data_IF_513920562484
#
_entry.id   IF_513920562484
#
_cell.length_a   1.000
_cell.length_b   1.000
_cell.length_c   1.000
_cell.angle_alpha   90.00
_cell.angle_beta   90.00
_cell.angle_gamma   90.00
#
_symmetry.space_group_name_H-M   'P 1'
#
loop_
_entity.id
_entity.type
_entity.pdbx_description
1 polymer ?
#
# COMPACT_ATOMS: atom_id res chain seq x y z
N UNK A 1 66.48 38.34 39.12
CA UNK A 1 65.85 38.86 38.58
C UNK A 1 64.56 37.43 37.40
N UNK A 2 63.71 37.00 37.85
CA UNK A 2 63.28 35.83 37.00
C UNK A 2 62.38 35.83 35.89
N UNK A 3 62.36 35.33 34.72
CA UNK A 3 61.81 35.53 33.52
C UNK A 3 60.41 35.25 33.52
N UNK A 4 59.75 36.45 33.43
CA UNK A 4 58.18 36.44 32.65
C UNK A 4 57.74 35.72 31.96
N UNK A 5 58.74 35.30 31.04
CA UNK A 5 58.42 34.62 29.55
C UNK A 5 57.66 33.57 30.27
N UNK A 6 57.69 32.17 30.42
CA UNK A 6 57.31 30.99 30.23
C UNK A 6 56.38 30.77 30.87
N UNK A 7 55.02 31.56 31.53
CA UNK A 7 53.84 31.70 31.08
C UNK A 7 52.87 31.78 30.38
N UNK A 8 52.91 32.46 29.04
CA UNK A 8 51.96 32.75 28.41
C UNK A 8 51.73 31.31 26.94
N UNK A 9 52.72 30.54 26.88
CA UNK A 9 52.87 29.40 25.95
C UNK A 9 51.89 28.43 26.57
N UNK A 10 51.61 27.80 27.70
CA UNK A 10 50.60 26.97 28.18
C UNK A 10 49.14 26.95 28.08
N UNK A 11 48.69 28.60 27.67
CA UNK A 11 46.95 28.80 27.62
C UNK A 11 46.42 28.61 26.38
N UNK A 12 47.35 28.32 25.08
CA UNK A 12 46.67 28.21 23.75
C UNK A 12 46.57 27.19 22.95
N UNK A 13 47.21 26.36 23.90
CA UNK A 13 47.41 24.76 23.29
C UNK A 13 46.02 24.13 24.30
N UNK A 14 45.27 24.64 25.27
CA UNK A 14 44.46 24.15 25.85
C UNK A 14 42.89 24.45 24.65
N UNK A 15 43.05 25.73 24.04
CA UNK A 15 41.28 26.28 23.55
C UNK A 15 41.47 25.61 22.17
N UNK A 16 42.30 24.90 21.71
CA UNK A 16 42.05 24.58 20.01
C UNK A 16 42.21 22.48 20.91
N UNK A 17 42.24 22.28 21.25
CA UNK A 17 41.69 20.54 21.93
C UNK A 17 40.30 20.27 22.12
N UNK A 18 39.68 21.66 22.40
CA UNK A 18 38.32 21.18 22.61
C UNK A 18 37.25 21.77 21.69
N UNK A 19 37.79 22.38 20.22
CA UNK A 19 37.01 22.56 19.24
C UNK A 19 36.94 21.09 18.27
N UNK A 20 37.73 20.13 18.76
CA UNK A 20 37.46 18.87 17.93
C UNK A 20 36.35 18.11 18.60
N UNK A 21 35.63 18.30 19.28
CA UNK A 21 34.22 16.95 19.49
C UNK A 21 33.29 17.11 19.69
N UNK A 22 33.19 18.19 18.32
CA UNK A 22 31.78 18.68 18.15
C UNK A 22 31.67 17.71 16.56
N UNK A 23 32.48 16.90 16.08
CA UNK A 23 31.80 15.74 15.12
C UNK A 23 30.42 14.92 15.58
N UNK A 24 29.37 16.09 14.74
CA UNK A 24 28.66 14.96 15.19
C UNK A 24 28.65 13.29 14.88
N UNK A 25 28.38 12.62 15.53
CA UNK A 25 28.35 11.25 15.47
C UNK A 25 27.10 10.90 14.26
N UNK A 26 27.64 10.77 12.60
CA UNK A 26 26.97 10.74 11.84
C UNK A 26 26.38 9.01 12.17
N UNK A 27 25.33 8.93 12.45
CA UNK A 27 24.88 7.65 12.74
C UNK A 27 25.18 6.69 11.28
N UNK A 28 26.12 5.77 11.44
CA UNK A 28 26.12 5.10 10.31
C UNK A 28 25.24 4.43 9.93
N UNK A 29 24.43 4.52 8.91
CA UNK A 29 23.46 3.88 8.27
C UNK A 29 23.91 2.76 8.72
N UNK A 30 22.77 1.98 9.32
CA UNK A 30 22.96 -0.02 9.16
C UNK A 30 22.83 -0.39 7.86
N UNK A 31 23.79 -1.53 7.42
CA UNK A 31 24.28 -1.74 6.50
C UNK A 31 22.49 -2.78 6.31
N UNK A 32 22.03 -3.23 5.10
CA UNK A 32 21.24 -4.24 5.00
C UNK A 32 22.12 -5.58 4.46
N UNK A 33 21.42 -6.94 4.74
CA UNK A 33 21.83 -7.97 5.23
C UNK A 33 21.72 -8.59 3.62
N UNK A 34 20.72 -7.92 2.93
CA UNK A 34 20.23 -8.59 1.63
C UNK A 34 20.10 -7.11 1.39
N UNK A 35 21.20 -6.93 0.40
CA UNK A 35 20.70 -5.15 -0.29
C UNK A 35 19.65 -5.45 -1.27
N UNK A 36 20.07 -6.48 -2.17
CA UNK A 36 19.15 -6.60 -3.73
C UNK A 36 17.84 -7.67 -3.24
N UNK A 37 16.83 -7.27 -3.50
CA UNK A 37 15.47 -7.93 -3.60
C UNK A 37 14.69 -7.82 -4.44
N UNK A 38 13.74 -8.43 -4.17
CA UNK A 38 12.64 -8.43 -5.17
C UNK A 38 11.50 -8.58 -4.68
N UNK A 39 10.70 -7.08 -5.10
CA UNK A 39 9.36 -6.80 -4.48
C UNK A 39 8.06 -7.59 -5.58
N UNK A 40 7.41 -8.12 -5.43
CA UNK A 40 5.68 -8.43 -5.57
C UNK A 40 5.19 -7.19 -5.89
N UNK A 41 4.47 -6.74 -6.62
CA UNK A 41 3.42 -5.52 -6.76
C UNK A 41 2.06 -5.98 -7.48
N UNK A 42 0.95 -5.60 -6.77
CA UNK A 42 -0.53 -6.47 -7.44
C UNK A 42 -1.11 -5.02 -8.07
N UNK A 43 -0.53 -4.58 -9.02
CA UNK A 43 -0.98 -3.35 -10.08
C UNK A 43 -0.25 -2.18 -9.92
N UNK A 44 0.80 -1.91 -10.12
CA UNK A 44 1.64 -0.68 -10.24
C UNK A 44 1.05 0.50 -10.55
N UNK A 45 0.87 0.60 -11.77
CA UNK A 45 -0.19 1.53 -12.60
C UNK A 45 -1.25 2.30 -11.24
N UNK A 46 -1.90 1.56 -10.63
CA UNK A 46 -2.81 1.64 -9.75
C UNK A 46 -2.09 3.11 -8.62
N UNK A 47 -2.91 3.87 -8.18
CA UNK A 47 -2.97 4.61 -6.91
C UNK A 47 -2.80 4.32 -5.50
N UNK A 48 -2.67 2.74 -5.66
CA UNK A 48 -2.85 1.86 -4.37
C UNK A 48 -1.52 1.84 -4.16
N UNK A 49 -0.68 1.55 -4.66
CA UNK A 49 0.36 1.31 -4.91
C UNK A 49 1.60 2.44 -4.50
N UNK A 50 1.21 3.50 -5.19
CA UNK A 50 1.80 5.02 -5.25
C UNK A 50 3.02 5.04 -4.50
N UNK A 51 2.91 5.19 -3.00
CA UNK A 51 3.91 4.78 -1.79
C UNK A 51 4.99 3.72 -2.40
N UNK A 52 5.15 2.77 -3.11
CA UNK A 52 6.31 2.09 -3.80
C UNK A 52 6.45 2.46 -4.74
N UNK A 53 5.96 3.02 -5.78
CA UNK A 53 6.62 3.82 -6.78
C UNK A 53 6.91 5.32 -6.52
N UNK A 54 6.55 6.10 -5.32
CA UNK A 54 7.16 6.80 -4.90
C UNK A 54 8.69 6.85 -4.35
N UNK A 55 8.42 6.06 -3.63
CA UNK A 55 9.89 5.35 -3.29
C UNK A 55 10.68 4.92 -3.85
N UNK A 56 10.94 4.36 -5.13
CA UNK A 56 11.42 3.95 -6.51
C UNK A 56 11.94 5.02 -7.35
N UNK A 57 10.68 6.13 -7.64
CA UNK A 57 11.39 6.82 -8.66
C UNK A 57 12.05 8.26 -7.93
N UNK A 58 11.81 8.47 -6.57
CA UNK A 58 12.63 9.20 -5.74
C UNK A 58 13.82 8.71 -4.89
N UNK A 59 14.27 7.68 -5.43
CA UNK A 59 15.33 6.83 -5.20
C UNK A 59 15.62 6.47 -3.43
N UNK A 60 14.71 6.33 -2.72
CA UNK A 60 14.22 6.50 -1.21
C UNK A 60 15.16 5.08 -0.94
N UNK A 61 14.57 3.61 -2.00
CA UNK A 61 15.17 2.51 -1.77
C UNK A 61 16.94 2.32 -1.69
N UNK A 62 17.60 3.08 -2.72
CA UNK A 62 18.96 3.36 -3.11
C UNK A 62 19.39 4.09 -1.65
N UNK A 63 18.47 5.16 -1.01
CA UNK A 63 19.54 5.63 -0.07
C UNK A 63 18.94 5.13 0.94
N UNK A 64 18.41 3.91 1.11
CA UNK A 64 18.41 2.81 2.02
C UNK A 64 19.41 2.01 2.21
N UNK A 65 20.41 1.95 1.10
CA UNK A 65 21.27 1.11 0.65
C UNK A 65 20.49 -0.16 -0.19
N UNK A 66 19.15 -0.46 -0.50
CA UNK A 66 18.76 -1.50 -1.63
C UNK A 66 18.93 -1.17 -2.99
N UNK A 67 18.90 -2.58 -3.46
CA UNK A 67 18.72 -2.43 -5.23
C UNK A 67 17.06 -3.59 -5.07
N UNK A 68 15.95 -2.58 -5.09
CA UNK A 68 14.63 -3.29 -5.17
C UNK A 68 14.41 -3.63 -6.53
N UNK A 69 13.79 -4.62 -7.53
CA UNK A 69 13.58 -5.19 -8.32
C UNK A 69 12.10 -4.87 -8.38
N UNK A 70 11.34 -4.15 -8.69
CA UNK A 70 9.72 -4.11 -8.69
C UNK A 70 8.73 -5.17 -9.42
N UNK A 71 8.52 -6.13 -9.66
CA UNK A 71 7.64 -7.18 -10.55
C UNK A 71 5.92 -6.61 -10.41
N UNK A 72 5.58 -6.34 -11.72
CA UNK A 72 4.34 -5.65 -11.37
C UNK A 72 3.86 -6.76 -11.91
N UNK A 73 2.36 -7.38 -11.06
CA UNK A 73 1.09 -8.38 -11.11
C UNK A 73 0.04 -7.63 -11.62
N UNK A 74 -0.73 -8.95 -12.20
CA UNK A 74 -2.58 -8.09 -12.45
C UNK A 74 -3.11 -7.78 -11.45
N UNK A 75 -2.87 -8.09 -9.97
CA UNK A 75 -3.45 -8.09 -8.46
C UNK A 75 -2.55 -8.43 -7.45
N UNK A 76 -2.60 -8.09 -6.40
CA UNK A 76 -2.68 -8.30 -5.49
C UNK A 76 -2.05 -10.22 -4.90
N UNK A 77 -3.67 -11.17 -5.42
CA UNK A 77 -3.42 -12.05 -5.24
C UNK A 77 -2.44 -12.84 -5.86
N UNK A 78 -1.90 -12.30 -7.08
CA UNK A 78 -1.07 -13.11 -7.96
C UNK A 78 0.56 -12.46 -7.18
N UNK A 79 0.38 -11.19 -6.78
CA UNK A 79 1.49 -10.48 -6.32
C UNK A 79 2.00 -11.65 -4.65
N UNK A 80 0.99 -12.08 -4.14
CA UNK A 80 1.06 -12.79 -3.20
C UNK A 80 1.67 -14.33 -3.27
N UNK A 81 1.11 -14.81 -4.56
CA UNK A 81 1.23 -15.71 -5.02
C UNK A 81 3.10 -15.94 -5.52
N UNK A 82 3.33 -15.04 -6.00
CA UNK A 82 4.76 -14.85 -6.57
C UNK A 82 5.96 -14.83 -5.02
N UNK A 83 5.15 -14.28 -3.76
CA UNK A 83 6.34 -14.47 -2.59
C UNK A 83 6.12 -15.36 -1.59
N UNK A 84 4.93 -16.26 -2.10
CA UNK A 84 4.59 -17.52 -1.57
C UNK A 84 5.42 -18.79 -2.25
N UNK A 85 5.59 -18.34 -3.60
CA UNK A 85 6.23 -19.66 -4.38
C UNK A 85 7.83 -19.18 -4.43
N UNK A 86 8.43 -18.10 -3.43
CA UNK A 86 9.91 -17.79 -3.36
C UNK A 86 10.29 -16.89 -4.56
N UNK A 87 9.63 -16.79 -5.87
CA UNK A 87 9.95 -15.87 -6.50
C UNK A 87 10.26 -14.05 -6.58
N UNK A 88 9.74 -13.94 -5.37
CA UNK A 88 9.83 -12.58 -4.73
C UNK A 88 9.74 -12.99 -3.07
N UNK A 89 10.86 -11.67 -2.88
CA UNK A 89 11.27 -11.51 -1.08
C UNK A 89 10.24 -10.80 -0.52
N UNK A 90 9.49 -10.43 -0.73
CA UNK A 90 8.43 -9.24 0.02
C UNK A 90 6.98 -8.89 -0.94
N UNK A 91 6.69 -8.82 -0.77
CA UNK A 91 4.96 -8.27 -1.09
C UNK A 91 4.69 -7.34 -0.94
N UNK A 92 4.23 -6.26 -1.82
CA UNK A 92 3.45 -5.06 -1.99
C UNK A 92 2.11 -5.54 -2.08
N UNK A 93 1.33 -5.32 -0.97
CA UNK A 93 0.08 -5.96 -1.28
C UNK A 93 -1.08 -5.73 0.15
N UNK A 94 -1.93 -6.45 0.00
CA UNK A 94 -2.90 -6.13 0.95
C UNK A 94 -2.71 -6.88 2.38
N UNK A 95 -3.19 -6.16 3.95
CA UNK A 95 -3.22 -6.62 4.75
C UNK A 95 -3.90 -7.75 5.15
N UNK A 96 -5.06 -7.91 4.23
CA UNK A 96 -6.09 -9.02 4.70
C UNK A 96 -5.08 -10.49 4.52
N UNK A 97 -4.06 -10.06 3.42
CA UNK A 97 -3.40 -11.47 3.07
C UNK A 97 -2.61 -12.00 3.94
N UNK A 98 -2.38 -11.57 5.16
CA UNK A 98 -1.42 -11.69 5.86
C UNK A 98 -2.57 -12.65 6.89
N UNK A 99 -3.56 -12.05 7.00
CA UNK A 99 -4.97 -12.93 7.58
C UNK A 99 -5.22 -14.39 6.70
N UNK A 100 -5.28 -14.14 5.57
CA UNK A 100 -5.43 -15.37 5.06
C UNK A 100 -4.37 -16.54 4.78
N UNK A 101 -3.18 -16.37 5.04
CA UNK A 101 -1.96 -16.70 5.31
C UNK A 101 -2.22 -17.92 6.34
N UNK A 102 -2.22 -17.07 8.18
CA UNK A 102 -2.56 -17.47 8.84
C UNK A 102 -3.10 -18.50 9.01
N UNK A 103 -4.19 -18.52 8.26
CA UNK A 103 -5.66 -19.07 8.25
C UNK A 103 -5.46 -20.38 7.54
N UNK A 104 -4.17 -20.57 6.77
CA UNK A 104 -3.63 -21.54 6.18
C UNK A 104 -2.31 -22.22 6.93
N UNK A 105 -2.17 -21.57 7.93
CA UNK A 105 -0.84 -21.86 8.94
C UNK A 105 0.31 -21.51 8.02
N UNK A 106 0.46 -20.05 7.78
CA UNK A 106 1.75 -20.18 7.15
C UNK A 106 1.93 -18.55 7.81
N UNK A 107 3.08 -18.35 8.06
CA UNK A 107 2.91 -17.10 9.11
C UNK A 107 3.90 -15.80 8.09
N UNK A 108 2.93 -14.62 7.97
CA UNK A 108 3.37 -13.56 7.18
C UNK A 108 2.93 -12.27 7.83
N UNK A 109 3.58 -11.45 8.04
CA UNK A 109 3.49 -9.72 8.85
C UNK A 109 3.89 -8.84 7.92
N UNK A 110 3.06 -8.13 7.89
CA UNK A 110 2.64 -6.80 7.61
C UNK A 110 4.01 -5.82 8.44
N UNK A 111 4.73 -5.04 7.79
CA UNK A 111 5.78 -3.70 8.53
C UNK A 111 5.79 -2.53 8.18
N UNK A 112 5.31 -2.76 7.81
CA UNK A 112 4.70 -0.99 7.08
C UNK A 112 3.55 -1.05 6.07
N UNK A 113 2.35 0.32 6.95
CA UNK A 113 1.12 0.67 6.39
C UNK A 113 1.38 1.53 5.28
N UNK A 114 0.96 1.40 4.42
CA UNK A 114 1.08 2.38 2.77
C UNK A 114 -0.81 2.85 3.06
N UNK A 115 -1.33 2.03 3.03
CA UNK A 115 -2.89 2.87 2.76
C UNK A 115 -3.57 2.87 4.10
N UNK A 116 -4.27 3.44 4.82
CA UNK A 116 -5.40 3.59 5.97
C UNK A 116 -7.08 3.06 5.56
N UNK A 117 -7.05 3.24 3.98
CA UNK A 117 -8.45 3.08 3.20
C UNK A 117 -7.97 2.07 2.02
N UNK A 118 -8.88 1.68 1.80
CA UNK A 118 -9.13 0.44 0.52
C UNK A 118 -8.42 1.08 -0.64
N UNK A 119 -8.95 2.23 -0.70
CA UNK A 119 -9.38 3.09 -2.35
C UNK A 119 -9.63 2.37 -3.43
N UNK A 120 -10.38 1.66 -3.30
CA UNK A 120 -11.63 0.65 -4.17
C UNK A 120 -12.91 1.54 -4.55
N UNK A 121 -13.26 1.48 -5.56
CA UNK A 121 -14.50 1.67 -5.96
C UNK A 121 -15.71 0.53 -6.56
N UNK A 122 -16.44 0.44 -6.46
CA UNK A 122 -17.70 -0.40 -6.91
C UNK A 122 -18.87 0.65 -7.43
N UNK A 123 -18.34 0.05 -9.00
CA UNK A 123 -19.87 0.94 -9.68
C UNK A 123 -20.25 0.05 -10.99
N UNK A 124 -21.80 0.56 -11.52
CA UNK A 124 -21.82 -0.06 -12.58
C UNK A 124 -21.76 0.71 -13.50
N UNK A 125 -21.68 -0.35 -15.13
CA UNK A 125 -21.48 0.41 -16.34
C UNK A 125 -22.92 1.38 -16.55
N UNK A 126 -22.44 2.68 -17.20
CA UNK A 126 -23.83 3.29 -17.35
C UNK A 126 -24.86 2.40 -18.47
N UNK A 127 -24.01 1.62 -19.32
CA UNK A 127 -24.73 1.03 -20.08
C UNK A 127 -25.67 -0.13 -19.86
N UNK A 128 -25.18 -1.18 -18.44
CA UNK A 128 -25.98 -1.27 -17.53
C UNK A 128 -27.31 -0.97 -16.45
N UNK A 129 -26.58 0.20 -16.08
CA UNK A 129 -27.23 1.08 -14.95
C UNK A 129 -28.99 1.06 -14.68
N UNK A 130 -29.83 0.29 -15.76
CA UNK A 130 -31.25 0.64 -16.29
C UNK A 130 -31.75 -1.16 -15.28
N UNK A 131 -30.34 -1.96 -15.78
CA UNK A 131 -31.26 -3.24 -14.89
C UNK A 131 -30.65 -3.16 -13.72
N UNK A 132 -29.10 -2.40 -13.17
CA UNK A 132 -28.00 -2.58 -11.99
C UNK A 132 -28.21 -1.55 -11.74
N UNK A 133 -29.04 -1.19 -10.26
CA UNK A 133 -29.35 -0.07 -10.41
C UNK A 133 -28.78 0.11 -8.42
N UNK A 134 -28.35 -1.43 -7.78
CA UNK A 134 -28.01 -1.58 -6.50
C UNK A 134 -27.36 -2.40 -6.43
N UNK A 135 -26.45 -2.52 -5.33
CA UNK A 135 -26.00 -4.06 -4.84
C UNK A 135 -26.65 -5.18 -4.74
N UNK A 136 -27.57 -5.05 -4.97
CA UNK A 136 -28.46 -6.47 -4.96
C UNK A 136 -29.24 -6.82 -6.00
N UNK A 137 -28.90 -6.01 -7.04
CA UNK A 137 -29.60 -6.50 -8.46
C UNK A 137 -27.85 -6.92 -9.20
N UNK A 138 -26.81 -7.72 -8.84
CA UNK A 138 -25.57 -8.26 -9.09
C UNK A 138 -25.43 -9.24 -9.14
N UNK A 139 -26.78 -9.78 -8.90
CA UNK A 139 -27.19 -11.71 -9.24
C UNK A 139 -26.88 -11.86 -10.82
N UNK A 140 -25.99 -12.40 -11.11
CA UNK A 140 -25.70 -13.25 -12.52
C UNK A 140 -24.65 -12.05 -13.10
N UNK A 141 -24.40 -11.04 -12.60
CA UNK A 141 -23.61 -9.95 -13.06
C UNK A 141 -21.96 -10.08 -13.22
N UNK A 142 -21.60 -9.85 -14.43
CA UNK A 142 -20.03 -10.12 -14.61
C UNK A 142 -19.07 -9.09 -14.24
N UNK A 143 -18.28 -9.03 -12.93
CA UNK A 143 -17.76 -7.91 -12.52
C UNK A 143 -16.45 -7.86 -12.46
N UNK A 144 -15.62 -7.06 -13.18
CA UNK A 144 -14.53 -6.59 -13.40
C UNK A 144 -13.31 -6.72 -11.99
N UNK A 145 -12.46 -7.46 -11.51
CA UNK A 145 -11.66 -6.84 -10.42
C UNK A 145 -10.39 -6.90 -11.18
N UNK A 146 -9.37 -6.62 -9.91
CA UNK A 146 -7.93 -6.67 -10.46
C UNK A 146 -7.49 -7.91 -10.37
N UNK A 147 -7.65 -9.22 -9.87
CA UNK A 147 -7.79 -10.49 -10.01
C UNK A 147 -8.79 -10.70 -9.06
N UNK A 148 -9.08 -12.23 -9.28
CA UNK A 148 -9.84 -12.68 -8.19
C UNK A 148 -9.04 -13.23 -6.98
N UNK A 149 -9.68 -12.69 -5.84
CA UNK A 149 -9.04 -12.73 -4.60
C UNK A 149 -8.20 -12.02 -4.06
N UNK A 150 -8.11 -10.35 -5.08
CA UNK A 150 -7.05 -9.66 -4.39
C UNK A 150 -8.16 -8.69 -3.96
N UNK A 151 -7.67 -7.41 -3.06
CA UNK A 151 -8.81 -6.75 -1.97
C UNK A 151 -9.99 -6.21 -2.82
N UNK A 152 -9.21 -5.28 -4.47
CA UNK A 152 -10.97 -5.45 -5.13
C UNK A 152 -12.08 -6.18 -5.31
N UNK A 153 -11.68 -7.54 -5.24
CA UNK A 153 -12.78 -8.63 -4.84
C UNK A 153 -13.07 -8.94 -3.66
N UNK A 154 -12.51 -8.65 -2.89
CA UNK A 154 -12.63 -8.35 -0.97
C UNK A 154 -13.84 -7.41 -0.47
N UNK A 155 -13.27 -6.54 -1.20
CA UNK A 155 -14.47 -5.19 -0.93
C UNK A 155 -15.53 -5.33 -2.19
N UNK A 156 -15.58 -5.84 -2.78
CA UNK A 156 -16.56 -6.23 -3.78
C UNK A 156 -17.79 -7.30 -3.08
N UNK A 157 -16.60 -8.33 -2.06
CA UNK A 157 -17.21 -9.45 -1.41
C UNK A 157 -17.85 -8.79 -0.41
N UNK A 158 -17.46 -8.04 0.12
CA UNK A 158 -17.55 -7.78 1.54
C UNK A 158 -19.20 -6.39 1.50
N UNK A 159 -19.12 -5.44 0.36
CA UNK A 159 -20.19 -4.65 -0.16
C UNK A 159 -21.44 -5.67 -0.63
N UNK A 160 -21.11 -6.44 -1.30
CA UNK A 160 -22.41 -7.63 -1.89
C UNK A 160 -23.25 -8.23 -0.90
N UNK A 161 -22.41 -8.77 0.03
CA UNK A 161 -22.41 -9.61 1.32
C UNK A 161 -23.76 -8.72 2.30
N UNK A 162 -23.83 -7.50 2.24
CA UNK A 162 -24.19 -6.76 3.02
C UNK A 162 -25.19 -6.06 2.18
N UNK A 163 -25.99 -6.39 0.88
CA UNK A 163 -26.95 -6.42 0.13
C UNK A 163 -27.91 -7.49 -0.06
N UNK A 164 -26.99 -8.45 0.73
CA UNK A 164 -27.91 -10.02 0.57
C UNK A 164 -27.54 -10.66 -0.75
N UNK A 165 -26.23 -10.24 -1.22
CA UNK A 165 -25.96 -11.51 -2.61
C UNK A 165 -24.35 -12.09 -2.25
N UNK A 166 -24.42 -12.94 -2.36
CA UNK A 166 -23.17 -13.93 -2.30
C UNK A 166 -22.27 -14.07 -3.37
N UNK A 167 -20.83 -13.92 -2.90
CA UNK A 167 -19.96 -13.85 -3.86
C UNK A 167 -19.71 -14.81 -5.41
N UNK A 168 -20.99 -16.03 -4.67
CA UNK A 168 -20.92 -17.43 -5.92
C UNK A 168 -21.96 -16.99 -6.94
N UNK A 169 -22.98 -15.55 -6.47
CA UNK A 169 -23.98 -14.97 -7.33
C UNK A 169 -23.18 -14.14 -8.45
N UNK A 170 -21.91 -13.62 -8.60
CA UNK A 170 -21.44 -13.35 -9.28
C UNK A 170 -19.98 -13.97 -10.40
N UNK A 171 -19.88 -13.54 -11.81
CA UNK A 171 -18.72 -13.76 -12.57
C UNK A 171 -17.65 -12.66 -11.87
N UNK A 172 -16.57 -12.87 -10.91
CA UNK A 172 -15.42 -12.07 -10.52
C UNK A 172 -14.68 -12.42 -11.84
N UNK A 173 -14.57 -11.94 -12.69
CA UNK A 173 -13.63 -10.98 -14.11
C UNK A 173 -12.21 -10.58 -13.80
N UNK A 174 -10.80 -11.01 -14.05
CA UNK A 174 -9.70 -10.22 -13.72
C UNK A 174 -8.93 -9.71 -14.96
N UNK A 175 -9.26 -7.86 -14.43
CA UNK A 175 -8.90 -7.15 -15.57
C UNK A 175 -7.70 -6.27 -15.48
N UNK A 176 -6.74 -6.66 -13.99
CA UNK A 176 -5.70 -5.63 -13.87
C UNK A 176 -6.28 -4.10 -13.41
N UNK A 177 -5.29 -3.45 -12.99
CA UNK A 177 -5.72 -2.11 -12.25
C UNK A 177 -5.12 -1.15 -13.27
N UNK A 178 -4.91 -1.31 -14.35
CA UNK A 178 -4.01 -0.48 -15.82
C UNK A 178 -4.94 -0.63 -16.97
N UNK A 179 -4.41 -0.20 -17.64
CA UNK A 179 -5.09 -0.01 -19.10
C UNK A 179 -6.09 -1.05 -19.72
N UNK A 180 -5.95 -2.50 -18.95
CA UNK A 180 -6.44 -3.40 -19.50
C UNK A 180 -8.07 -3.51 -19.03
N UNK A 181 -8.37 -2.35 -17.99
CA UNK A 181 -9.35 -2.02 -17.51
C UNK A 181 -10.54 -1.74 -18.26
N UNK A 182 -9.85 -0.63 -19.40
CA UNK A 182 -10.32 0.10 -20.47
C UNK A 182 -10.67 -0.86 -21.53
N UNK A 183 -10.36 -1.64 -21.89
CA UNK A 183 -10.36 -2.52 -23.03
C UNK A 183 -11.55 -3.60 -22.27
N UNK A 184 -11.74 -4.13 -20.68
CA UNK A 184 -12.40 -5.01 -20.63
C UNK A 184 -14.16 -4.06 -20.80
N UNK A 185 -14.39 -2.86 -19.99
CA UNK A 185 -15.03 -1.45 -20.38
C UNK A 185 -15.41 -1.84 -21.57
N UNK A 186 -14.47 -1.03 -22.66
CA UNK A 186 -14.90 -0.79 -24.05
C UNK A 186 -15.45 -1.56 -25.10
N UNK A 187 -15.25 -3.01 -24.00
CA UNK A 187 -15.52 -4.40 -24.89
C UNK A 187 -17.01 -4.95 -24.63
N UNK A 188 -17.25 -4.55 -23.38
CA UNK A 188 -18.35 -4.93 -23.46
C UNK A 188 -18.64 -6.64 -22.02
N UNK A 189 -17.47 -6.64 -21.99
CA UNK A 189 -16.90 -7.86 -21.05
C UNK A 189 -17.20 -8.29 -20.11
N UNK A 190 -17.38 -6.65 -19.39
CA UNK A 190 -17.99 -6.69 -17.48
C UNK A 190 -19.51 -6.45 -17.47
N UNK A 191 -20.33 -6.10 -16.40
CA UNK A 191 -21.70 -5.28 -16.35
C UNK A 191 -21.30 -4.48 -15.37
N UNK A 192 -20.22 -4.76 -14.45
CA UNK A 192 -19.49 -3.83 -13.52
C UNK A 192 -18.30 -3.53 -13.13
N UNK A 193 -17.56 -2.98 -12.19
CA UNK A 193 -16.15 -2.70 -12.10
C UNK A 193 -16.04 -2.37 -10.38
N UNK A 194 -15.13 -3.00 -9.89
CA UNK A 194 -13.99 -3.24 -8.29
C UNK A 194 -13.04 -2.63 -8.86
N UNK A 195 -12.69 -1.71 -9.11
CA UNK A 195 -11.15 -1.49 -9.17
C UNK A 195 -10.55 -0.22 -8.38
N UNK A 196 -9.80 0.62 -8.69
CA UNK A 196 -8.32 1.70 -8.21
C UNK A 196 -8.32 2.63 -8.92
N UNK A 197 -8.11 3.82 -8.45
CA UNK A 197 -7.68 5.32 -9.38
C UNK A 197 -6.16 4.71 -9.97
N UNK A 198 -5.83 5.16 -11.10
CA UNK A 198 -6.88 6.48 -11.69
C UNK A 198 -8.06 5.60 -12.46
N UNK A 199 -8.38 4.33 -12.68
CA UNK A 199 -8.81 4.35 -14.09
C UNK A 199 -10.17 4.59 -13.63
N UNK A 200 -10.92 4.71 -12.23
CA UNK A 200 -12.20 4.55 -11.21
C UNK A 200 -12.66 6.43 -11.71
N UNK A 201 -11.27 7.08 -11.70
CA UNK A 201 -11.42 8.16 -11.86
C UNK A 201 -11.86 8.76 -13.35
N UNK A 202 -11.44 7.99 -14.27
CA UNK A 202 -11.33 8.07 -15.52
C UNK A 202 -12.72 8.03 -16.31
N UNK A 203 -13.18 6.45 -15.88
CA UNK A 203 -14.40 5.93 -16.01
C UNK A 203 -15.84 6.92 -15.53
N UNK A 204 -15.33 7.57 -14.35
CA UNK A 204 -16.09 7.96 -13.57
C UNK A 204 -16.40 9.63 -14.47
N UNK A 205 -15.17 10.08 -14.48
CA UNK A 205 -15.49 11.29 -15.70
C UNK A 205 -16.39 11.64 -16.97
N UNK A 206 -16.11 10.24 -17.61
CA UNK A 206 -16.47 9.90 -19.32
C UNK A 206 -17.49 9.60 -18.92
N UNK A 207 -18.56 9.59 -17.67
CA UNK A 207 -20.13 9.08 -17.66
C UNK A 207 -20.51 7.33 -18.04
N UNK A 208 -18.98 6.94 -17.79
CA UNK A 208 -18.71 5.32 -18.56
C UNK A 208 -19.25 4.24 -16.98
N UNK A 209 -19.15 4.88 -16.10
CA UNK A 209 -20.15 4.57 -14.76
C UNK A 209 -20.64 5.36 -14.14
N UNK A 210 -21.47 4.53 -13.01
CA UNK A 210 -22.24 4.87 -11.79
C UNK A 210 -21.58 4.35 -10.76
N UNK A 211 -21.15 4.87 -9.69
CA UNK A 211 -20.36 4.60 -8.45
C UNK A 211 -21.53 4.23 -7.58
N UNK A 212 -21.38 3.32 -6.77
CA UNK A 212 -22.20 2.42 -5.74
C UNK A 212 -21.65 2.47 -4.46
N UNK A 213 -20.16 2.29 -4.28
CA UNK A 213 -19.20 2.11 -3.27
C UNK A 213 -18.61 2.52 -3.07
N UNK A 214 -17.77 3.47 -2.50
CA UNK A 214 -16.20 4.41 -2.79
C UNK A 214 -16.03 4.19 -1.36
N UNK A 215 -14.86 3.86 -1.15
CA UNK A 215 -13.51 3.48 -0.10
C UNK A 215 -12.46 3.93 -0.45
N UNK A 216 -12.26 5.34 -1.26
CA UNK A 216 -11.30 6.25 -1.57
C UNK A 216 -10.96 6.84 -0.23
N UNK A 217 -11.55 7.19 0.48
CA UNK A 217 -11.75 7.94 1.72
C UNK A 217 -11.89 7.09 3.29
N UNK A 218 -10.96 7.59 4.02
CA UNK A 218 -11.50 7.23 5.58
C UNK A 218 -12.88 6.88 5.96
N UNK A 219 -13.69 8.19 5.83
CA UNK A 219 -15.28 7.90 5.82
C UNK A 219 -15.96 7.12 4.93
N UNK A 220 -15.79 6.83 3.37
CA UNK A 220 -16.18 6.20 3.29
C UNK A 220 -15.62 4.79 3.12
N UNK A 221 -14.72 4.42 3.72
CA UNK A 221 -14.18 2.92 4.78
C UNK A 221 -15.27 2.51 5.76
N UNK A 222 -15.57 3.81 6.64
CA UNK A 222 -15.87 3.60 7.67
C UNK A 222 -17.37 3.09 7.29
N UNK A 223 -18.26 3.55 6.73
CA UNK A 223 -19.58 3.36 5.96
C UNK A 223 -19.43 1.93 5.21
N UNK A 224 -18.40 1.18 5.01
CA UNK A 224 -18.24 0.01 4.45
C UNK A 224 -18.19 -0.56 5.36
N UNK A 225 -17.26 -0.59 6.22
CA UNK A 225 -16.47 -1.45 7.38
C UNK A 225 -16.72 -1.41 8.50
N UNK A 226 -17.29 -0.19 8.98
CA UNK A 226 -17.97 0.25 10.60
C UNK A 226 -16.53 0.59 11.19
N UNK A 227 -15.15 0.19 10.69
CA UNK A 227 -13.92 0.96 11.35
C UNK A 227 -12.75 1.32 10.58
N UNK A 228 -11.85 1.59 11.07
CA UNK A 228 -10.31 1.22 10.14
C UNK A 228 -10.09 0.00 8.89
N UNK A 229 -10.00 0.06 8.05
CA UNK A 229 -9.67 -0.96 6.88
C UNK A 229 -8.60 -0.46 6.22
N UNK A 230 -7.20 -0.94 6.79
CA UNK A 230 -5.98 -1.44 6.82
C UNK A 230 -5.57 -1.67 5.24
N UNK A 231 -5.60 -1.21 4.42
CA UNK A 231 -5.23 -1.80 2.86
C UNK A 231 -3.70 -1.81 2.61
N UNK A 232 -3.07 -1.59 1.49
CA UNK A 232 -1.97 -1.73 0.98
C UNK A 232 -0.47 -1.60 1.78
N UNK A 233 0.16 -2.89 2.32
CA UNK A 233 1.27 -3.13 3.46
C UNK A 233 2.04 -3.40 2.29
N UNK A 234 3.71 -3.29 2.86
CA UNK A 234 4.89 -4.30 2.94
C UNK A 234 4.73 -5.33 3.79
N UNK A 235 4.79 -6.76 3.16
CA UNK A 235 4.51 -7.63 4.06
C UNK A 235 5.37 -8.56 3.50
N UNK A 236 5.97 -9.77 4.58
CA UNK A 236 6.71 -11.15 3.98
C UNK A 236 6.46 -12.18 4.91
N UNK A 237 7.36 -12.87 4.60
CA UNK A 237 7.26 -14.82 5.54
C UNK A 237 8.24 -14.11 6.87
N UNK A 238 7.89 -14.07 7.84
CA UNK A 238 8.45 -13.96 9.13
C UNK A 238 9.72 -14.44 9.70
N UNK A 239 9.97 -15.47 8.86
CA UNK A 239 11.40 -15.95 8.53
C UNK A 239 12.40 -14.93 7.91
N UNK A 240 11.85 -14.19 6.65
CA UNK A 240 12.47 -13.01 5.94
C UNK A 240 12.59 -11.95 7.09
N UNK A 241 11.61 -11.76 7.92
CA UNK A 241 11.86 -10.54 8.96
C UNK A 241 12.86 -10.74 9.58
N UNK A 242 13.06 -12.16 10.52
CA UNK A 242 13.71 -12.43 11.45
C UNK A 242 14.97 -12.72 10.84
N UNK A 243 15.43 -12.87 9.28
CA UNK A 243 16.86 -13.37 9.08
C UNK A 243 17.22 -12.16 8.62
N UNK A 244 16.64 -11.16 7.81
CA UNK A 244 17.05 -9.92 7.35
C UNK A 244 16.10 -8.15 8.14
N UNK A 245 16.59 -8.28 9.32
CA UNK A 245 15.98 -7.47 10.18
C UNK A 245 16.32 -5.97 9.48
N UNK A 246 17.68 -5.51 9.16
CA UNK A 246 18.13 -4.49 8.85
C UNK A 246 17.58 -3.95 7.57
N UNK A 247 17.70 -4.82 6.90
CA UNK A 247 16.80 -5.02 5.30
C UNK A 247 15.23 -4.58 5.56
N UNK A 248 14.89 -5.09 6.38
CA UNK A 248 13.08 -4.86 6.25
C UNK A 248 13.13 -3.40 7.24
N UNK A 249 13.48 -3.42 7.88
CA UNK A 249 14.07 -1.69 8.12
C UNK A 249 14.56 -0.46 7.31
N UNK A 250 15.20 -0.84 6.26
CA UNK A 250 15.34 -0.13 5.35
C UNK A 250 13.98 -0.04 4.45
N UNK A 251 13.78 -1.19 4.16
CA UNK A 251 12.21 -1.06 3.14
C UNK A 251 11.05 0.07 3.96
N UNK A 252 11.17 -0.34 5.21
CA UNK A 252 10.09 0.50 5.93
C UNK A 252 10.21 1.82 6.31
N UNK A 253 11.60 2.35 5.88
CA UNK A 253 12.34 3.61 6.27
C UNK A 253 11.56 4.40 5.04
N UNK A 254 12.05 3.50 3.92
CA UNK A 254 11.89 4.25 2.58
C UNK A 254 10.58 4.46 2.23
N UNK A 255 9.51 3.38 2.81
CA UNK A 255 8.00 3.58 2.35
C UNK A 255 7.21 5.01 3.01
N UNK A 256 7.84 5.22 4.54
CA UNK A 256 7.14 5.31 5.48
C UNK A 256 8.05 7.42 4.52
N UNK A 257 8.81 7.29 4.15
CA UNK A 257 9.33 8.57 3.53
C UNK A 257 8.50 8.82 2.66
N UNK A 258 8.08 7.43 1.16
CA UNK A 258 7.15 8.46 0.24
C UNK A 258 6.16 8.43 0.67
N UNK A 259 5.38 7.01 2.20
CA UNK A 259 4.05 8.26 2.42
C UNK A 259 3.89 9.29 2.79
N UNK A 260 5.05 9.98 3.63
CA UNK A 260 5.14 11.17 4.15
C UNK A 260 5.10 12.59 2.83
N UNK A 261 6.46 11.86 2.06
CA UNK A 261 5.98 12.73 1.31
C UNK A 261 4.77 12.94 0.32
N UNK A 262 4.09 11.94 0.43
CA UNK A 262 2.73 11.97 -0.80
C UNK A 262 1.91 13.34 -0.08
N UNK A 263 1.79 13.07 1.61
CA UNK A 263 1.01 13.93 2.08
C UNK A 263 1.08 15.40 1.86
N UNK A 264 2.39 15.65 1.74
CA UNK A 264 2.71 16.95 1.19
C UNK A 264 3.01 17.59 -0.22
N UNK A 265 2.93 16.71 -0.97
CA UNK A 265 3.63 16.98 -2.52
C UNK A 265 2.67 17.64 -3.38
N UNK A 266 3.55 18.92 -3.87
CA UNK A 266 2.53 19.41 -4.70
C UNK A 266 2.05 18.82 -6.41
N UNK A 267 1.22 18.92 -6.33
CA UNK A 267 0.94 18.77 -8.17
C UNK A 267 1.70 18.15 -9.03
N UNK A 268 2.56 19.48 -9.31
CA UNK A 268 3.52 19.73 -9.92
C UNK A 268 4.74 17.92 -9.72
N UNK A 269 4.95 18.35 -8.01
CA UNK A 269 6.19 17.27 -8.07
C UNK A 269 5.86 16.25 -8.30
N UNK A 270 4.15 15.46 -7.98
CA UNK A 270 3.46 14.67 -8.41
C UNK A 270 3.89 14.20 -9.70
N UNK A 271 3.36 15.14 -10.51
CA UNK A 271 3.51 14.60 -12.24
C UNK A 271 5.14 14.24 -12.39
N UNK A 272 5.66 15.21 -11.75
CA UNK A 272 7.28 15.27 -12.39
C UNK A 272 8.11 13.46 -11.66
N UNK A 273 7.58 13.16 -10.75
CA UNK A 273 7.71 12.03 -10.05
C UNK A 273 7.21 10.86 -10.89
N UNK A 274 6.10 10.67 -11.11
CA UNK A 274 5.12 9.86 -12.37
C UNK A 274 5.81 9.29 -13.36
N UNK A 275 5.93 8.44 -13.63
CA UNK A 275 6.38 8.22 -15.28
C UNK A 275 5.45 8.32 -15.69
N UNK A 276 5.08 8.97 -17.42
CA UNK A 276 4.38 9.36 -17.94
C UNK A 276 3.50 8.05 -18.62
N UNK A 277 3.94 7.10 -18.94
CA UNK A 277 3.15 5.84 -19.13
C UNK A 277 1.81 5.92 -18.41
N UNK A 278 2.22 5.98 -16.96
CA UNK A 278 1.17 5.88 -16.66
C UNK A 278 0.31 7.19 -15.95
N UNK A 279 0.52 8.37 -16.14
CA UNK A 279 -0.36 9.46 -16.40
C UNK A 279 -1.75 9.34 -17.37
N UNK A 280 -1.77 8.28 -17.98
CA UNK A 280 -2.74 8.22 -19.16
C UNK A 280 -3.14 8.62 -20.07
N UNK A 281 -2.02 9.84 -20.75
CA UNK A 281 -2.17 10.78 -21.53
C UNK A 281 -2.92 11.76 -21.07
N UNK A 282 -3.71 12.17 -19.70
CA UNK A 282 -4.03 13.11 -18.95
C UNK A 282 -3.73 13.57 -17.40
N UNK A 283 -2.43 14.25 -17.24
CA UNK A 283 -2.25 14.78 -16.45
C UNK A 283 -3.55 15.15 -15.08
N UNK A 284 -4.12 16.48 -15.93
CA UNK A 284 -4.98 16.72 -15.01
C UNK A 284 -5.79 15.60 -14.28
N UNK A 285 -6.39 14.69 -14.95
CA UNK A 285 -7.54 13.35 -14.93
C UNK A 285 -6.35 12.56 -13.24
N UNK A 286 -4.96 12.67 -13.98
CA UNK A 286 -4.11 11.82 -12.83
C UNK A 286 -3.76 13.12 -11.27
N UNK A 287 -3.77 13.66 -11.50
CA UNK A 287 -4.20 14.99 -10.23
C UNK A 287 -5.29 14.46 -9.96
N UNK A 288 -6.76 14.73 -10.18
CA UNK A 288 -7.82 14.59 -9.86
C UNK A 288 -7.99 13.33 -9.28
N UNK A 289 -7.77 12.48 -9.48
CA UNK A 289 -7.09 10.92 -9.07
C UNK A 289 -6.46 10.81 -7.53
N UNK A 290 -5.27 11.11 -7.82
CA UNK A 290 -4.63 11.46 -6.60
C UNK A 290 -5.18 12.24 -5.60
N UNK A 291 -5.84 13.39 -6.12
CA UNK A 291 -6.48 14.22 -4.57
C UNK A 291 -7.89 13.33 -3.91
N UNK A 292 -8.59 12.48 -4.86
CA UNK A 292 -9.60 11.83 -4.24
C UNK A 292 -8.85 10.41 -3.24
N UNK A 293 -7.83 10.27 -3.27
CA UNK A 293 -7.54 9.11 -2.35
C UNK A 293 -6.12 9.99 -1.21
N UNK A 294 -5.41 10.57 -1.42
CA UNK A 294 -4.27 11.36 -0.92
C UNK A 294 -4.87 10.74 0.77
N UNK A 295 -5.77 11.30 1.24
CA UNK A 295 -6.18 11.07 3.09
C UNK A 295 -6.11 9.86 2.87
N UNK A 296 -6.06 8.33 1.91
CA UNK A 296 -6.12 7.39 2.44
C UNK A 296 -4.52 6.47 2.50
N UNK A 297 -3.69 7.67 2.05
CA UNK A 297 -2.09 7.06 2.39
C UNK A 297 -1.67 6.97 3.86
N UNK A 298 -1.24 6.10 4.59
CA UNK A 298 -0.99 6.29 5.92
C UNK A 298 0.29 7.55 6.16
N UNK A 299 0.16 8.03 7.25
CA UNK A 299 0.94 9.47 7.74
C UNK A 299 2.38 8.94 8.14
N UNK A 300 2.73 7.84 8.76
CA UNK A 300 3.38 6.99 9.19
C UNK A 300 3.93 5.82 9.65
N UNK A 301 3.14 5.14 8.87
CA UNK A 301 3.51 3.78 8.51
C UNK A 301 2.98 2.85 9.16
N UNK A 302 2.53 3.58 10.05
CA UNK A 302 1.85 2.54 11.50
C UNK A 302 0.92 1.79 11.20
N UNK A 303 0.53 0.66 11.71
CA UNK A 303 -0.94 -0.09 11.55
C UNK A 303 -2.03 0.44 12.87
N UNK A 304 -3.29 0.68 12.75
CA UNK A 304 -3.99 1.27 13.35
C UNK A 304 -4.33 0.49 14.37
N UNK A 305 -4.84 0.23 15.72
CA UNK A 305 -5.12 -0.49 16.57
C UNK A 305 -6.26 -1.08 16.32
N UNK A 306 -7.34 -0.19 15.34
CA UNK A 306 -8.67 -1.47 15.56
C UNK A 306 -8.72 -1.95 14.02
N UNK A 307 -7.55 -1.67 13.19
CA UNK A 307 -7.39 -1.83 11.82
C UNK A 307 -7.53 -3.63 11.57
N UNK A 308 -6.84 -4.09 11.95
CA UNK A 308 -6.23 -5.63 12.14
C UNK A 308 -7.71 -6.10 12.43
N UNK A 309 -8.69 -5.89 13.44
CA UNK A 309 -9.79 -6.40 13.88
C UNK A 309 -10.90 -6.22 13.18
N UNK A 310 -11.02 -4.93 12.57
CA UNK A 310 -11.82 -5.05 11.18
C UNK A 310 -11.86 -5.63 10.46
N UNK A 311 -10.69 -6.05 9.74
CA UNK A 311 -10.14 -6.93 8.82
C UNK A 311 -10.66 -8.03 8.84
N UNK A 312 -10.74 -8.58 10.00
CA UNK A 312 -10.71 -10.01 10.37
C UNK A 312 -12.45 -10.07 10.45
N UNK A 313 -12.96 -9.21 11.19
CA UNK A 313 -14.45 -8.94 11.21
C UNK A 313 -15.02 -9.10 9.98
N UNK A 314 -14.67 -8.41 9.03
CA UNK A 314 -15.09 -7.97 7.77
C UNK A 314 -14.79 -8.97 6.60
N UNK A 315 -13.63 -10.07 7.10
CA UNK A 315 -13.00 -11.14 6.02
C UNK A 315 -14.11 -12.51 6.25
N UNK A 316 -14.60 -12.57 8.08
CA UNK A 316 -15.15 -13.91 8.55
C UNK A 316 -16.60 -13.67 8.26
N UNK A 317 -16.71 -12.33 7.52
CA UNK A 317 -18.41 -12.50 7.49
C UNK A 317 -19.10 -12.80 6.18
N UNK A 318 -17.91 -13.34 5.40
CA UNK A 318 -17.76 -14.17 4.33
C UNK A 318 -17.20 -15.71 3.54
N UNK A 319 -16.17 -15.67 4.68
CA UNK A 319 -14.90 -16.85 4.39
C UNK A 319 -15.00 -18.04 5.84
N UNK A 320 -15.87 -18.68 5.58
CA UNK A 320 -15.71 -19.54 6.98
C UNK A 320 -14.70 -20.07 7.42
N UNK A 321 -13.23 -20.04 6.42
CA UNK A 321 -12.53 -20.77 6.76
C UNK A 321 -11.37 -19.47 8.02
N UNK A 322 -11.80 -18.24 7.98
CA UNK A 322 -11.26 -17.57 8.92
C UNK A 322 -12.19 -17.50 10.38
N UNK A 323 -11.61 -18.40 10.95
CA UNK A 323 -11.97 -18.59 12.43
C UNK A 323 -12.10 -17.24 13.52
N UNK A 324 -12.06 -16.23 13.41
CA UNK A 324 -11.60 -15.16 14.41
C UNK A 324 -11.04 -15.65 15.86
N UNK A 325 -11.59 -16.83 15.80
CA UNK A 325 -10.84 -17.22 17.63
C UNK A 325 -9.69 -18.15 17.44
N UNK A 326 -9.48 -18.41 15.91
CA UNK A 326 -8.15 -19.02 15.81
C UNK A 326 -7.06 -18.04 15.18
N UNK A 327 -7.29 -17.08 14.76
CA UNK A 327 -6.48 -15.69 14.17
C UNK A 327 -5.98 -15.18 15.19
N UNK A 328 -4.17 -15.02 15.57
CA UNK A 328 -3.89 -14.39 16.09
C UNK A 328 -3.13 -13.04 15.69
N UNK A 329 -4.33 -12.16 16.07
CA UNK A 329 -3.73 -10.60 15.07
C UNK A 329 -2.68 -10.36 15.22
N UNK A 330 -1.85 -10.45 16.77
CA UNK A 330 -0.53 -10.01 16.82
C UNK A 330 0.50 -10.55 16.11
N UNK A 331 0.33 -11.47 15.52
CA UNK A 331 1.31 -12.58 14.42
C UNK A 331 1.53 -11.98 13.15
N UNK A 332 0.46 -11.44 13.14
CA UNK A 332 -0.39 -11.08 10.79
C UNK A 332 0.24 -9.27 11.05
N UNK A 333 1.01 -8.85 11.72
CA UNK A 333 1.60 -7.18 11.46
C UNK A 333 2.88 -7.45 12.42
N UNK A 334 3.90 -6.10 12.50
CA UNK A 334 4.40 -5.65 13.09
C UNK A 334 4.60 -4.04 13.10
N UNK A 335 4.21 -2.99 14.00
CA UNK A 335 4.57 -1.66 14.32
C UNK A 335 5.75 -1.50 14.38
N UNK A 336 7.31 -2.35 14.88
CA UNK A 336 8.02 -1.74 14.95
C UNK A 336 8.97 -1.20 14.12
N UNK A 337 8.84 -1.27 13.19
CA UNK A 337 10.31 -0.69 11.95
C UNK A 337 9.23 0.12 11.28
N UNK A 338 7.87 0.75 11.06
CA UNK A 338 7.33 1.82 10.64
C UNK A 338 7.72 2.84 11.98
N UNK A 339 7.42 2.77 13.20
CA UNK A 339 7.43 3.15 14.46
C UNK A 339 9.25 3.96 14.14
N UNK A 340 10.19 3.25 14.08
CA UNK A 340 11.52 3.67 14.20
C UNK A 340 11.65 3.99 12.85
N UNK A 341 11.16 3.88 11.93
CA UNK A 341 10.81 5.03 10.22
C UNK A 341 10.56 6.23 10.81
N UNK A 342 9.43 6.22 11.32
CA UNK A 342 8.36 7.97 11.36
C UNK A 342 9.10 8.50 12.50
N UNK A 343 10.01 7.80 13.71
CA UNK A 343 10.64 9.11 14.37
C UNK A 343 12.13 9.38 13.57
N UNK A 344 12.47 9.32 12.71
CA UNK A 344 13.22 9.67 11.57
C UNK A 344 13.16 10.84 11.02
N UNK A 345 11.31 11.07 10.81
CA UNK A 345 11.22 11.96 9.88
C UNK A 345 11.03 13.25 10.80
N UNK A 346 10.74 13.38 11.89
CA UNK A 346 11.53 14.36 12.54
C UNK A 346 12.73 15.43 12.53
#
# INVERSE_FOLDING_TARGET
>A
MPNHWMRRAAGVCAALSALAALHGVALAKDIPEKPTLTMAVGGLPGLYYLPVLTAQQLGYFKDEGLEVTLEDFAGGSKALEAVVGGSADVGAGAFEHTLFMQAKGQHYRAFALMGRAPQIVVAVLTSKADKIKTLADFKGAKVGVSAPGSSTDLVLTVALRKAGVQRSDIAAIGVGSGATVLAAVGNGQIDALSNVDPMMTKLTRSGAIKVLVDTRTVKGTQEVFGGTMPAATLYAPESFIQKYPKTTQALANAIVRADHWLQTASDSDLLKMVPPAYLLNDSALYVEAFHNVRDAYSPDGVMPTDGPATSLRALASFDSRLDPKKIDLSATYTNDFARKAAAQLK
#
